data_IF_554707010149
#
_entry.id   IF_554707010149
#
_cell.length_a   1.000
_cell.length_b   1.000
_cell.length_c   1.000
_cell.angle_alpha   90.00
_cell.angle_beta   90.00
_cell.angle_gamma   90.00
#
_symmetry.space_group_name_H-M   'P 1'
#
loop_
_entity.id
_entity.type
_entity.pdbx_description
1 polymer ?
#
# COMPACT_ATOMS: atom_id res chain seq x y z
N UNK A 1 -3.66 -4.23 4.73
CA UNK A 1 -2.27 -4.31 4.67
C UNK A 1 -1.32 -5.08 6.02
N UNK A 2 -0.73 -5.76 5.56
CA UNK A 2 0.51 -6.23 6.53
C UNK A 2 1.85 -5.76 6.52
N UNK A 3 2.70 -5.16 7.49
CA UNK A 3 3.47 -5.30 7.70
C UNK A 3 4.90 -5.74 6.51
N UNK A 4 4.47 -7.07 6.70
CA UNK A 4 5.90 -7.94 6.20
C UNK A 4 5.77 -7.93 4.19
N UNK A 5 4.31 -7.41 4.26
CA UNK A 5 4.28 -7.33 3.02
C UNK A 5 4.42 -5.66 2.24
N UNK A 6 3.85 -4.97 3.08
CA UNK A 6 4.64 -3.03 2.85
C UNK A 6 6.45 -3.05 2.78
N UNK A 7 7.34 -4.49 3.67
CA UNK A 7 8.43 -3.89 3.72
C UNK A 7 8.96 -4.91 3.00
N UNK A 8 8.25 -5.95 2.40
CA UNK A 8 8.39 -6.99 1.11
C UNK A 8 8.85 -6.43 -0.11
N UNK A 9 8.66 -5.68 -0.22
CA UNK A 9 9.04 -4.75 -1.76
C UNK A 9 8.73 -5.04 -2.97
N UNK A 10 7.91 -6.07 -2.89
CA UNK A 10 7.00 -6.58 -3.73
C UNK A 10 5.40 -6.54 -4.26
N UNK A 11 5.11 -5.63 -2.92
CA UNK A 11 3.55 -5.35 -3.10
C UNK A 11 3.02 -4.03 -4.24
N UNK A 12 3.56 -3.29 -4.64
CA UNK A 12 3.42 -2.27 -5.78
C UNK A 12 3.41 -3.35 -6.94
N UNK A 13 4.13 -4.00 -6.98
CA UNK A 13 4.88 -4.96 -8.15
C UNK A 13 3.40 -5.73 -8.75
N UNK A 14 2.93 -6.81 -7.41
CA UNK A 14 1.62 -7.16 -7.25
C UNK A 14 0.42 -6.60 -7.72
N UNK A 15 0.52 -5.57 -6.47
CA UNK A 15 -0.92 -4.91 -6.76
C UNK A 15 -1.28 -4.51 -8.74
N UNK A 16 0.27 -3.84 -9.09
CA UNK A 16 -0.29 -3.66 -10.73
C UNK A 16 -0.08 -4.30 -11.46
N UNK A 17 0.51 -5.80 -11.32
CA UNK A 17 -0.11 -6.92 -12.45
C UNK A 17 -1.57 -7.52 -11.91
N UNK A 18 -2.26 -7.22 -10.76
CA UNK A 18 -3.41 -7.92 -10.40
C UNK A 18 -4.57 -6.58 -11.22
N UNK A 19 -4.30 -5.08 -11.21
CA UNK A 19 -5.15 -4.15 -11.54
C UNK A 19 -4.60 -4.58 -13.26
N UNK A 20 -3.83 -4.85 -13.96
CA UNK A 20 -4.07 -5.30 -15.45
C UNK A 20 -4.40 -6.01 -15.90
N UNK A 21 -4.33 -7.38 -15.01
CA UNK A 21 -5.33 -8.91 -15.20
C UNK A 21 -6.52 -8.38 -14.84
N UNK A 22 -6.90 -7.88 -14.30
CA UNK A 22 -8.26 -7.73 -13.47
C UNK A 22 -9.03 -6.69 -14.59
N UNK A 23 -8.23 -5.69 -14.86
CA UNK A 23 -8.96 -4.10 -15.70
C UNK A 23 -9.96 -3.48 -15.14
N UNK A 24 -9.85 -3.34 -13.43
CA UNK A 24 -9.83 -3.19 -12.13
C UNK A 24 -9.64 -1.71 -12.16
N UNK A 25 -10.28 -0.65 -12.46
CA UNK A 25 -9.71 0.39 -12.05
C UNK A 25 -9.15 1.10 -11.18
N UNK A 26 -8.05 1.49 -11.56
CA UNK A 26 -6.89 1.50 -9.76
C UNK A 26 -7.82 2.54 -8.89
N UNK A 27 -8.55 3.90 -9.44
CA UNK A 27 -9.14 4.35 -8.35
C UNK A 27 -10.42 3.92 -7.53
N UNK A 28 -10.95 2.65 -7.67
CA UNK A 28 -11.85 1.66 -7.17
C UNK A 28 -10.97 0.91 -6.01
N UNK A 29 -9.72 0.47 -5.98
CA UNK A 29 -8.89 0.07 -5.25
C UNK A 29 -7.95 1.17 -4.08
N UNK A 30 -9.07 0.84 -2.78
CA UNK A 30 -8.57 1.04 -1.09
C UNK A 30 -7.35 -0.29 -1.26
N UNK A 31 -6.25 0.74 -0.74
CA UNK A 31 -5.62 0.04 0.47
C UNK A 31 -5.59 0.69 1.85
N UNK A 32 -5.91 -0.49 2.78
CA UNK A 32 -5.66 -0.21 4.01
C UNK A 32 -4.28 -0.03 5.03
N UNK A 33 -3.52 0.68 5.51
CA UNK A 33 -2.41 0.07 5.61
C UNK A 33 -2.50 0.68 7.62
N UNK A 34 -1.57 -0.10 8.16
CA UNK A 34 -2.09 0.28 9.75
C UNK A 34 -0.78 1.32 10.09
N UNK A 35 -0.95 1.91 11.16
CA UNK A 35 -0.03 2.64 11.87
C UNK A 35 1.53 2.27 12.20
N UNK A 36 1.16 0.72 12.63
CA UNK A 36 2.49 -0.35 12.95
C UNK A 36 3.58 -0.27 11.88
N UNK A 37 2.51 -0.65 10.70
CA UNK A 37 3.40 -0.84 9.44
C UNK A 37 3.96 0.51 9.25
N UNK A 38 3.74 1.11 9.24
CA UNK A 38 4.47 2.90 8.65
C UNK A 38 5.64 3.04 9.55
N UNK A 39 5.19 2.88 11.14
CA UNK A 39 6.16 3.01 12.25
C UNK A 39 7.86 2.50 12.21
N UNK A 40 7.29 1.20 11.73
CA UNK A 40 7.94 0.05 11.82
C UNK A 40 9.69 0.21 10.74
N UNK A 41 9.66 0.95 9.54
CA UNK A 41 10.43 1.35 8.60
C UNK A 41 10.42 2.58 7.71
N UNK A 42 9.60 3.49 8.20
CA UNK A 42 9.24 5.04 7.34
C UNK A 42 9.45 5.21 6.21
N UNK A 43 11.05 4.89 5.95
CA UNK A 43 11.79 5.02 4.79
C UNK A 43 11.11 4.00 3.98
N UNK A 44 11.32 2.89 3.81
CA UNK A 44 10.76 1.67 3.15
C UNK A 44 9.29 2.03 2.92
N UNK A 45 9.00 2.32 3.84
CA UNK A 45 7.35 1.84 3.74
C UNK A 45 6.70 3.07 3.10
N UNK A 46 7.15 4.34 3.19
CA UNK A 46 6.94 6.08 2.26
C UNK A 46 7.48 5.49 0.80
N UNK A 47 8.36 4.57 0.34
CA UNK A 47 8.99 4.48 -0.75
C UNK A 47 7.70 3.08 -1.73
N UNK A 48 7.33 2.49 -0.80
CA UNK A 48 6.47 1.42 -1.12
C UNK A 48 4.61 2.07 -1.49
N UNK A 49 4.47 3.32 -0.39
CA UNK A 49 3.09 3.93 -0.92
C UNK A 49 3.41 4.61 -2.22
N UNK A 50 4.74 5.39 -2.49
CA UNK A 50 4.83 6.09 -3.23
C UNK A 50 4.71 5.18 -4.32
N UNK A 51 4.81 4.33 -4.52
CA UNK A 51 4.80 3.39 -5.79
C UNK A 51 3.01 3.02 -5.92
N UNK A 52 2.85 2.51 -4.91
CA UNK A 52 1.28 2.16 -4.73
C UNK A 52 0.27 3.86 -5.20
N UNK A 53 0.20 5.04 -4.97
CA UNK A 53 -0.25 5.89 -5.25
C UNK A 53 0.15 6.08 -7.14
N UNK A 54 1.12 6.06 -7.74
CA UNK A 54 1.38 6.08 -8.52
C UNK A 54 0.73 5.27 -9.93
N UNK A 55 0.58 4.28 -9.19
CA UNK A 55 -0.95 3.08 -10.00
C UNK A 55 -2.13 3.78 -9.80
N UNK A 56 -2.57 5.25 -8.96
CA UNK A 56 -3.78 5.52 -8.93
C UNK A 56 -5.07 4.86 -8.21
N UNK A 57 -4.38 4.18 -7.38
CA UNK A 57 -4.87 3.14 -6.03
C UNK A 57 -5.07 4.19 -4.96
N UNK A 58 -6.50 4.03 -4.11
CA UNK A 58 -6.38 4.80 -3.04
C UNK A 58 -5.62 4.04 -1.68
N UNK A 59 -5.39 4.94 -0.76
CA UNK A 59 -4.93 4.42 0.51
C UNK A 59 -5.48 5.36 1.64
N UNK A 60 -5.64 4.15 2.44
CA UNK A 60 -6.06 4.94 4.12
C UNK A 60 -5.59 4.38 5.07
N UNK A 61 -5.44 4.82 6.30
CA UNK A 61 -4.60 4.44 7.52
C UNK A 61 -5.88 4.20 8.30
N UNK A 62 -5.22 2.74 9.00
CA UNK A 62 -6.47 2.25 10.01
C UNK A 62 -6.87 2.17 11.27
N UNK A 63 -5.40 2.99 12.07
CA UNK A 63 -5.64 3.56 13.42
C UNK A 63 -4.94 4.69 13.80
N UNK A 64 -5.50 5.56 13.25
CA UNK A 64 -4.86 6.60 13.48
C UNK A 64 -5.40 7.85 14.89
N UNK A 65 -4.63 7.41 15.76
CA UNK A 65 -4.79 8.34 17.11
C UNK A 65 -4.98 7.35 18.16
N UNK A 66 -4.80 5.79 18.43
CA UNK A 66 -4.86 4.91 19.42
C UNK A 66 -3.44 4.27 20.19
N UNK A 67 -2.47 5.17 20.37
CA UNK A 67 -1.19 5.42 20.47
C UNK A 67 -1.33 4.47 21.90
#
# INVERSE_FOLDING_TARGET
VSAMQLHGGNLSELVGAVLKETGLDPSRLELEITETCLIKDIGRALAVLRQLKSLGVQIAMDDFGTG
#
